data_IF_378920591115
#
_entry.id   IF_378920591115
#
_cell.length_a   1.000
_cell.length_b   1.000
_cell.length_c   1.000
_cell.angle_alpha   90.00
_cell.angle_beta   90.00
_cell.angle_gamma   90.00
#
_symmetry.space_group_name_H-M   'P 1'
#
loop_
_entity.id
_entity.type
_entity.pdbx_description
1 polymer ?
#
# COMPACT_ATOMS: atom_id res chain seq x y z
N UNK A 1 29.16 2.31 -35.43
CA UNK A 1 30.43 2.38 -34.20
C UNK A 1 30.50 0.93 -33.90
N UNK A 2 31.74 0.73 -33.50
CA UNK A 2 31.59 -0.65 -33.34
C UNK A 2 32.19 -1.11 -31.69
N UNK A 3 31.83 -1.46 -31.47
CA UNK A 3 31.80 -1.67 -29.82
C UNK A 3 32.96 -2.76 -29.69
N UNK A 4 34.15 -2.55 -28.91
CA UNK A 4 35.19 -3.60 -28.99
C UNK A 4 34.92 -3.80 -27.07
N UNK A 5 34.45 -4.97 -27.10
CA UNK A 5 34.13 -6.06 -25.81
C UNK A 5 35.81 -6.14 -25.30
N UNK A 6 36.44 -5.70 -24.06
CA UNK A 6 37.55 -5.65 -23.72
C UNK A 6 37.66 -6.71 -22.20
N UNK A 7 38.46 -7.52 -22.11
CA UNK A 7 38.44 -7.81 -20.62
C UNK A 7 38.28 -7.04 -19.55
N UNK A 8 39.32 -5.89 -19.73
CA UNK A 8 38.89 -4.65 -18.56
C UNK A 8 37.12 -3.97 -18.81
N UNK A 9 36.85 -3.87 -19.97
CA UNK A 9 35.49 -3.49 -19.46
C UNK A 9 34.68 -4.48 -19.08
N UNK A 10 34.97 -5.69 -19.00
CA UNK A 10 34.09 -6.67 -18.50
C UNK A 10 34.23 -6.85 -16.98
N UNK A 11 35.48 -6.50 -16.15
CA UNK A 11 35.17 -6.09 -15.05
C UNK A 11 35.10 -4.91 -14.56
N UNK A 12 35.59 -3.52 -15.25
CA UNK A 12 34.85 -2.39 -14.90
C UNK A 12 32.94 -2.49 -15.08
N UNK A 13 32.65 -3.49 -15.52
CA UNK A 13 30.64 -3.83 -15.75
C UNK A 13 30.33 -4.40 -14.52
N UNK A 14 31.54 -5.61 -14.58
CA UNK A 14 31.09 -6.54 -13.35
C UNK A 14 30.95 -5.58 -12.12
N UNK A 15 31.89 -4.50 -11.63
CA UNK A 15 31.93 -3.83 -10.24
C UNK A 15 31.12 -2.95 -10.44
N UNK A 16 30.76 -2.07 -11.17
CA UNK A 16 29.26 -1.42 -11.52
C UNK A 16 28.28 -1.95 -11.34
N UNK A 17 27.92 -3.28 -11.46
CA UNK A 17 27.00 -3.58 -11.30
C UNK A 17 26.67 -4.24 -9.95
N UNK A 18 27.73 -4.78 -9.54
CA UNK A 18 28.04 -4.87 -7.85
C UNK A 18 28.07 -3.84 -6.62
N UNK A 19 28.05 -2.60 -6.94
CA UNK A 19 28.13 -1.39 -6.85
C UNK A 19 26.59 -0.84 -6.39
N UNK A 20 25.65 -1.54 -7.73
CA UNK A 20 24.46 -1.00 -7.80
C UNK A 20 23.57 -1.16 -6.49
N UNK A 21 22.96 -0.42 -6.33
CA UNK A 21 21.55 -0.30 -5.14
C UNK A 21 20.79 -1.50 -6.08
N UNK A 22 20.42 -2.45 -5.19
CA UNK A 22 19.49 -3.82 -5.23
C UNK A 22 18.22 -2.62 -5.29
N UNK A 23 17.64 -2.21 -6.31
CA UNK A 23 16.69 -1.80 -6.57
C UNK A 23 15.27 -2.82 -5.79
N UNK A 24 15.16 -3.18 -5.07
CA UNK A 24 14.16 -3.91 -3.85
C UNK A 24 12.74 -3.34 -4.65
N UNK A 25 12.05 -3.88 -5.59
CA UNK A 25 10.43 -3.87 -4.91
C UNK A 25 10.00 -3.21 -4.11
N UNK A 26 9.50 -2.38 -3.15
CA UNK A 26 8.90 -2.53 -1.98
C UNK A 26 7.67 -3.17 -2.37
N UNK A 27 6.79 -3.79 -1.30
CA UNK A 27 5.91 -4.05 -1.05
C UNK A 27 5.09 -2.96 -0.80
N UNK A 28 3.75 -2.82 -1.60
CA UNK A 28 2.84 -1.71 -1.13
C UNK A 28 2.26 -2.00 0.14
N UNK A 29 2.38 -0.78 0.86
CA UNK A 29 1.97 -0.66 2.62
C UNK A 29 0.44 -1.07 2.32
N UNK A 30 -0.01 -2.01 3.03
CA UNK A 30 -1.00 -2.17 3.48
C UNK A 30 -1.99 -1.00 4.15
N UNK A 31 -2.88 -0.77 3.48
CA UNK A 31 -4.16 0.25 4.08
C UNK A 31 -5.33 -0.31 4.48
N UNK A 32 -5.51 -0.83 5.80
CA UNK A 32 -6.85 -1.72 6.62
C UNK A 32 -7.78 -0.69 6.60
N UNK A 33 -8.70 -0.42 5.91
CA UNK A 33 -9.58 -0.24 6.52
C UNK A 33 -11.46 -0.67 7.42
N UNK A 34 -11.15 -0.15 8.63
CA UNK A 34 -12.39 -0.70 9.11
C UNK A 34 -13.78 0.66 9.16
N UNK A 35 -14.99 -0.12 9.22
CA UNK A 35 -16.49 0.68 8.71
C UNK A 35 -17.55 0.00 9.24
N UNK A 36 -18.40 0.35 9.43
CA UNK A 36 -19.81 -0.40 10.62
C UNK A 36 -20.68 -0.14 9.62
N UNK A 37 -21.02 0.51 8.34
CA UNK A 37 -21.88 0.72 7.67
C UNK A 37 -21.48 -0.43 6.43
N UNK A 38 -22.53 -0.82 5.59
CA UNK A 38 -22.44 -1.95 4.68
C UNK A 38 -21.70 -1.92 3.56
N UNK A 39 -21.44 -2.44 2.43
CA UNK A 39 -20.71 -2.29 1.30
C UNK A 39 -21.50 -1.40 0.66
N UNK A 40 -22.96 -1.31 0.35
CA UNK A 40 -23.57 -1.07 -0.59
C UNK A 40 -24.14 0.89 0.32
N UNK A 41 -23.26 1.16 1.33
CA UNK A 41 -23.85 2.46 1.68
C UNK A 41 -22.95 3.27 0.36
N UNK A 42 -23.27 4.80 0.20
CA UNK A 42 -22.77 5.23 -0.95
C UNK A 42 -21.31 6.12 -0.40
N UNK A 43 -20.79 6.22 0.85
CA UNK A 43 -19.43 6.29 0.97
C UNK A 43 -18.78 4.87 1.16
N UNK A 44 -19.36 3.46 1.16
CA UNK A 44 -18.52 2.55 1.02
C UNK A 44 -18.32 2.54 -0.52
N UNK A 45 -19.11 2.62 -1.43
CA UNK A 45 -19.68 2.86 -3.19
C UNK A 45 -18.29 4.18 -2.92
N UNK A 46 -17.92 5.23 -2.92
CA UNK A 46 -17.51 6.16 -2.96
C UNK A 46 -15.67 5.68 -2.38
N UNK A 47 -15.26 5.16 -1.68
CA UNK A 47 -14.23 4.43 -1.04
C UNK A 47 -13.90 3.08 -2.70
N UNK A 48 -15.13 2.75 -2.62
CA UNK A 48 -14.59 1.47 -3.72
C UNK A 48 -14.35 1.83 -5.02
N UNK A 49 -15.36 3.21 -5.48
CA UNK A 49 -14.87 3.27 -7.03
C UNK A 49 -13.94 4.31 -7.10
N UNK A 50 -13.57 5.24 -6.09
CA UNK A 50 -12.78 6.45 -6.45
C UNK A 50 -11.47 6.61 -5.38
N UNK A 51 -11.60 5.79 -3.63
CA UNK A 51 -10.21 5.93 -3.55
C UNK A 51 -9.54 5.27 -3.48
N UNK A 52 -9.83 4.02 -3.82
CA UNK A 52 -9.05 2.30 -4.28
C UNK A 52 -8.52 2.59 -5.77
N UNK A 53 -8.69 2.86 -6.56
CA UNK A 53 -8.40 3.23 -7.80
C UNK A 53 -6.96 4.24 -7.52
N UNK A 54 -7.37 5.59 -6.84
CA UNK A 54 -6.50 6.48 -6.77
C UNK A 54 -5.10 6.17 -6.31
N UNK A 55 -5.37 5.09 -4.67
CA UNK A 55 -4.18 4.73 -4.00
C UNK A 55 -3.84 3.10 -4.75
N UNK A 56 -4.14 2.38 -5.40
CA UNK A 56 -3.62 1.49 -6.20
C UNK A 56 -2.45 0.82 -6.68
N UNK A 57 -1.44 2.16 -6.90
CA UNK A 57 -0.33 2.38 -7.12
C UNK A 57 0.78 1.75 -6.20
N UNK A 58 0.53 2.45 -5.40
CA UNK A 58 1.04 2.43 -4.43
C UNK A 58 0.72 2.06 -2.51
N UNK A 59 -0.18 1.63 -2.92
CA UNK A 59 -1.17 0.39 -1.56
C UNK A 59 -1.45 -0.15 -2.04
N UNK A 60 -1.58 -1.45 -0.94
CA UNK A 60 -2.47 -2.46 -1.23
C UNK A 60 -3.70 -2.26 -0.27
N UNK A 61 -4.97 -1.45 -0.62
CA UNK A 61 -6.21 -1.40 -0.02
C UNK A 61 -6.92 -2.38 0.39
N UNK A 62 -7.51 -2.90 1.68
CA UNK A 62 -8.35 -3.96 2.34
C UNK A 62 -9.48 -3.23 3.01
N UNK A 63 -10.75 -3.52 2.79
CA UNK A 63 -12.31 -2.71 3.11
C UNK A 63 -12.56 -3.91 3.83
N UNK A 64 -12.99 -3.38 4.89
CA UNK A 64 -13.73 -4.38 6.15
C UNK A 64 -15.03 -4.01 6.13
N UNK A 65 -16.01 -4.58 6.08
CA UNK A 65 -17.18 -4.14 6.73
C UNK A 65 -18.34 -4.48 7.71
N UNK A 66 -19.41 -4.04 7.69
CA UNK A 66 -20.39 -4.48 8.83
C UNK A 66 -19.73 -4.81 10.32
N UNK A 67 -18.98 -4.17 10.39
CA UNK A 67 -17.90 -4.36 11.84
C UNK A 67 -17.34 -5.58 12.12
N UNK A 68 -17.03 -5.89 11.07
CA UNK A 68 -16.20 -7.30 10.68
C UNK A 68 -15.27 -7.63 11.46
N UNK A 69 -14.07 -6.39 11.00
CA UNK A 69 -12.78 -6.36 11.78
C UNK A 69 -13.00 -5.69 12.80
N UNK A 70 -12.97 -4.31 13.13
CA UNK A 70 -13.23 -3.69 14.42
C UNK A 70 -14.81 -3.33 14.94
N UNK A 71 -15.22 -3.58 16.08
CA UNK A 71 -16.55 -2.91 17.00
C UNK A 71 -16.43 -1.37 16.48
N UNK A 72 -17.88 -1.11 16.37
CA UNK A 72 -18.10 0.49 16.47
C UNK A 72 -17.56 1.27 17.60
N UNK A 73 -16.28 2.25 17.45
CA UNK A 73 -16.27 3.40 18.66
C UNK A 73 -14.76 2.34 19.20
N UNK A 74 -14.35 1.64 18.35
CA UNK A 74 -13.09 1.30 19.07
C UNK A 74 -11.98 1.23 17.93
N UNK A 75 -12.12 1.83 16.58
CA UNK A 75 -11.28 1.95 15.48
C UNK A 75 -10.24 2.87 15.95
N UNK A 76 -10.57 4.14 16.76
CA UNK A 76 -9.55 5.14 17.08
C UNK A 76 -8.59 4.61 17.90
N UNK A 77 -8.81 3.85 19.06
CA UNK A 77 -8.19 3.11 18.96
C UNK A 77 -7.33 2.11 18.67
N UNK A 78 -7.72 1.33 17.81
CA UNK A 78 -7.04 0.26 16.63
C UNK A 78 -5.77 1.12 15.87
N UNK A 79 -6.48 2.44 15.87
CA UNK A 79 -5.42 3.07 14.96
C UNK A 79 -4.63 3.81 15.70
N UNK A 80 -4.83 4.20 17.08
CA UNK A 80 -3.61 4.85 17.76
C UNK A 80 -2.86 3.47 18.04
N UNK A 81 -2.70 2.08 18.20
CA UNK A 81 -1.96 0.97 18.98
C UNK A 81 -1.47 0.84 17.40
N UNK A 82 -1.66 1.65 16.25
CA UNK A 82 -0.81 0.84 14.84
C UNK A 82 -1.83 -0.31 14.81
N UNK A 83 -2.70 -1.08 14.62
CA UNK A 83 -3.15 -2.10 14.69
C UNK A 83 -4.53 -2.16 13.14
N UNK A 84 -4.47 -0.91 12.58
CA UNK A 84 -5.69 -0.38 11.67
C UNK A 84 -5.12 0.96 10.82
N UNK A 85 -5.13 1.17 9.85
CA UNK A 85 -4.42 2.36 8.90
C UNK A 85 -6.04 3.57 8.76
N UNK A 86 -7.27 3.07 8.69
CA UNK A 86 -8.63 3.78 8.09
C UNK A 86 -9.73 3.21 8.84
N UNK A 87 -10.19 4.51 9.13
CA UNK A 87 -11.82 4.21 9.56
C UNK A 87 -12.75 5.47 8.96
N UNK A 88 -13.71 4.89 8.95
CA UNK A 88 -15.10 6.05 8.51
C UNK A 88 -15.68 6.29 9.51
N UNK A 89 -15.32 6.81 10.62
CA UNK A 89 -15.80 7.37 12.32
C UNK A 89 -16.39 8.46 11.74
N UNK A 90 -17.47 8.47 12.80
CA UNK A 90 -18.53 9.49 13.31
C UNK A 90 -17.65 11.01 13.76
N UNK A 91 -18.27 11.90 13.73
CA UNK A 91 -18.31 12.92 14.84
C UNK A 91 -18.79 12.28 15.54
N UNK A 92 -18.11 12.07 16.99
CA UNK A 92 -18.04 11.65 18.13
C UNK A 92 -18.33 12.94 18.99
#
# INVERSE_FOLDING_TARGET
MTISLTRRGLVAATVALALAPAAFAQDKPQLRLSAVQSETDQRSIAILEKFAPMVADFVAFEPHWNGTLFKQGTELEAIARGNLEMSITSAQ
#
